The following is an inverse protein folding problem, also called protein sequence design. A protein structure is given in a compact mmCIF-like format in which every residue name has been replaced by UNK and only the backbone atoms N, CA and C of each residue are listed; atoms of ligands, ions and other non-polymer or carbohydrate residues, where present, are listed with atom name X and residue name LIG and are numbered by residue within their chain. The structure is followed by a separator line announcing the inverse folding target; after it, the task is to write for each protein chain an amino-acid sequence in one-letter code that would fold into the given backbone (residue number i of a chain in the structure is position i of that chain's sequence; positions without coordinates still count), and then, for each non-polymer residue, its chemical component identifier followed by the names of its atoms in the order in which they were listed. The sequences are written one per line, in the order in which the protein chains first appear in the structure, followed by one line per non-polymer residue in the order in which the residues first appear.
data_IF_930371826440
#
_entry.id   IF_930371826440
#
_cell.length_a   1.000
_cell.length_b   1.000
_cell.length_c   1.000
_cell.angle_alpha   90.00
_cell.angle_beta   90.00
_cell.angle_gamma   90.00
#
_symmetry.space_group_name_H-M   'P 1'
#
loop_
_entity.id
_entity.type
_entity.pdbx_description
1 polymer ?
#
# COMPACT_ATOMS: atom_id res chain seq x y z
N UNK A 1 -1.03 30.12 -13.64
CA UNK A 1 -1.55 29.85 -12.16
C UNK A 1 -0.07 29.35 -11.52
N UNK A 2 0.36 28.79 -11.62
CA UNK A 2 1.94 28.75 -11.13
C UNK A 2 2.84 29.56 -11.44
N UNK A 3 2.69 30.71 -12.50
CA UNK A 3 3.19 32.28 -12.15
C UNK A 3 2.37 32.88 -11.26
N UNK A 4 1.83 32.65 -10.74
CA UNK A 4 1.12 33.57 -9.54
C UNK A 4 1.07 33.39 -8.13
N UNK A 5 1.36 32.25 -8.44
CA UNK A 5 1.58 31.49 -6.79
C UNK A 5 2.59 30.95 -6.32
N UNK A 6 2.82 31.52 -5.25
CA UNK A 6 4.46 31.63 -4.89
C UNK A 6 4.81 30.24 -4.04
N UNK A 7 5.69 29.79 -3.46
CA UNK A 7 6.43 28.28 -3.22
C UNK A 7 5.41 28.00 -1.83
N UNK A 8 5.33 29.21 -0.53
CA UNK A 8 5.26 29.01 0.11
C UNK A 8 3.39 28.69 0.36
N UNK A 9 3.00 29.85 -0.63
CA UNK A 9 1.02 29.28 -0.79
C UNK A 9 1.10 27.88 -1.46
N UNK A 10 1.55 27.44 -1.90
CA UNK A 10 1.52 25.93 -2.36
C UNK A 10 2.26 25.13 -1.12
N UNK A 11 2.85 25.76 -0.92
CA UNK A 11 3.18 24.72 0.59
C UNK A 11 2.02 24.35 1.53
N UNK A 12 1.37 25.97 1.86
CA UNK A 12 0.21 26.14 2.29
C UNK A 12 -0.89 25.03 2.32
N UNK A 13 -1.38 25.27 0.80
CA UNK A 13 -2.15 24.41 -0.23
C UNK A 13 -1.72 22.85 0.12
N UNK A 14 -1.15 22.50 -0.13
CA UNK A 14 -0.31 21.38 -0.09
C UNK A 14 -0.45 20.64 1.16
N UNK A 15 -0.43 21.60 2.77
CA UNK A 15 -0.58 21.40 4.50
C UNK A 15 -2.48 21.12 4.20
N UNK A 16 -2.62 22.13 3.68
CA UNK A 16 -4.16 22.33 3.64
C UNK A 16 -4.95 20.75 3.45
N UNK A 17 -4.71 20.48 2.42
CA UNK A 17 -4.84 19.16 1.49
C UNK A 17 -4.81 17.66 2.69
N UNK A 18 -3.58 18.02 3.22
CA UNK A 18 -3.48 17.02 4.21
C UNK A 18 -4.73 17.28 5.41
N UNK A 19 -5.63 18.40 5.97
CA UNK A 19 -6.31 18.06 7.18
C UNK A 19 -7.69 17.96 6.30
N UNK A 20 -7.39 18.62 5.69
CA UNK A 20 -8.70 18.41 4.40
C UNK A 20 -8.80 17.69 3.15
N UNK A 21 -8.67 16.65 3.40
CA UNK A 21 -8.22 16.08 1.77
C UNK A 21 -9.71 16.33 1.21
N UNK A 22 -9.27 17.40 -0.07
CA UNK A 22 -10.26 17.29 -1.09
C UNK A 22 -9.90 17.10 -2.36
N UNK A 23 -10.71 16.56 -3.57
CA UNK A 23 -10.20 15.81 -4.61
C UNK A 23 -11.24 14.10 -5.03
N UNK A 24 -10.99 13.85 -5.38
CA UNK A 24 -11.37 12.31 -6.51
C UNK A 24 -10.91 11.13 -5.76
N UNK A 25 -9.65 11.58 -4.90
CA UNK A 25 -9.66 9.60 -4.04
C UNK A 25 -10.72 9.53 -3.04
N UNK A 26 -10.71 11.02 -2.25
CA UNK A 26 -12.23 10.95 -1.34
C UNK A 26 -13.62 10.07 -1.78
N UNK A 27 -13.78 10.57 -3.01
CA UNK A 27 -14.90 10.40 -3.75
C UNK A 27 -15.03 8.94 -3.97
N UNK A 28 -13.72 8.51 -4.70
CA UNK A 28 -13.45 7.43 -5.14
C UNK A 28 -13.55 6.10 -4.05
N UNK A 29 -13.00 6.84 -2.52
CA UNK A 29 -13.01 5.50 -1.68
C UNK A 29 -14.40 5.90 -1.07
N UNK A 30 -15.59 6.57 -0.61
CA UNK A 30 -16.83 6.90 -0.54
C UNK A 30 -17.47 5.54 -1.42
N UNK A 31 -17.35 5.67 -2.99
CA UNK A 31 -17.72 4.68 -3.74
C UNK A 31 -17.23 3.54 -3.48
N UNK A 32 -16.13 3.31 -3.18
CA UNK A 32 -15.15 2.14 -3.36
C UNK A 32 -16.49 1.53 -1.44
N UNK A 33 -16.46 2.67 -0.78
CA UNK A 33 -17.14 1.53 0.53
C UNK A 33 -18.56 1.54 0.07
N UNK A 34 -19.50 1.83 -0.48
CA UNK A 34 -20.71 1.81 -0.96
C UNK A 34 -20.90 0.30 -1.90
N UNK A 35 -19.59 0.34 -3.02
CA UNK A 35 -19.65 -1.11 -3.88
C UNK A 35 -19.38 -2.83 -2.66
N UNK A 36 -18.30 -2.11 -2.10
CA UNK A 36 -17.99 -3.41 -0.76
C UNK A 36 -19.07 -3.71 -0.44
N UNK A 37 -19.72 -2.92 0.39
CA UNK A 37 -20.96 -3.06 1.08
C UNK A 37 -22.42 -3.95 0.05
N UNK A 38 -22.09 -3.41 -1.33
CA UNK A 38 -23.41 -4.41 -2.10
C UNK A 38 -22.48 -5.41 -2.47
N UNK A 39 -21.29 -5.72 -2.75
CA UNK A 39 -20.53 -6.82 -2.94
C UNK A 39 -20.66 -7.74 -1.95
N UNK A 40 -20.50 -7.34 -0.89
CA UNK A 40 -20.19 -8.40 0.16
C UNK A 40 -21.88 -8.69 0.95
N UNK A 41 -22.83 -7.69 0.86
CA UNK A 41 -24.12 -8.40 1.39
C UNK A 41 -24.86 -9.58 -0.15
N UNK A 42 -23.98 -10.21 -1.26
CA UNK A 42 -24.42 -11.15 -1.94
C UNK A 42 -23.08 -12.14 -2.18
N UNK A 43 -22.06 -12.04 -0.96
CA UNK A 43 -21.35 -12.83 -0.86
C UNK A 43 -21.46 -13.83 -0.58
N UNK A 44 -21.06 -15.28 -1.17
CA UNK A 44 -21.61 -16.38 -0.51
C UNK A 44 -20.41 -17.03 0.49
N UNK A 45 -20.70 -17.88 1.70
CA UNK A 45 -19.74 -18.48 2.62
C UNK A 45 -18.24 -18.73 1.98
N UNK A 46 -17.50 -18.85 3.20
CA UNK A 46 -15.55 -18.59 2.44
C UNK A 46 -15.39 -18.12 0.82
N UNK A 47 -16.25 -17.21 0.56
CA UNK A 47 -15.39 -16.22 -0.12
C UNK A 47 -14.86 -15.69 0.69
N UNK A 48 -13.74 -14.41 -0.17
CA UNK A 48 -13.23 -13.57 -0.12
C UNK A 48 -13.71 -11.77 0.31
N UNK A 49 -13.65 -11.67 1.43
CA UNK A 49 -14.49 -10.30 2.25
C UNK A 49 -13.63 -9.53 0.97
N UNK A 50 -14.24 -9.08 0.23
CA UNK A 50 -14.21 -7.40 -0.50
C UNK A 50 -13.77 -5.80 0.44
N UNK A 51 -12.74 -5.41 0.07
CA UNK A 51 -12.47 -4.35 0.88
C UNK A 51 -12.72 -3.40 0.01
N UNK A 52 -13.30 -2.15 0.61
CA UNK A 52 -13.52 -0.66 -0.27
C UNK A 52 -12.17 -0.43 -1.10
N UNK A 53 -10.94 -0.69 -1.01
CA UNK A 53 -9.57 -0.41 -1.59
C UNK A 53 -9.45 -0.98 -2.92
N UNK A 54 -10.56 -2.70 -2.77
CA UNK A 54 -10.39 -3.26 -4.07
C UNK A 54 -11.48 -2.56 -5.26
N UNK A 55 -12.05 -1.87 -5.27
CA UNK A 55 -13.02 -1.07 -5.89
C UNK A 55 -12.60 -0.07 -6.16
N UNK A 56 -11.43 0.97 -5.76
CA UNK A 56 -10.33 2.19 -5.73
C UNK A 56 -9.61 2.01 -7.47
N UNK A 57 -9.79 3.23 -7.95
CA UNK A 57 -8.81 3.33 -9.34
C UNK A 57 -7.63 3.23 -8.43
N UNK A 58 -6.46 2.83 -9.59
CA UNK A 58 -5.34 2.59 -9.56
C UNK A 58 -4.47 3.34 -10.48
N UNK A 59 -3.95 4.55 -10.28
CA UNK A 59 -3.41 5.32 -11.11
C UNK A 59 -1.92 5.06 -11.37
N UNK A 60 -1.29 4.77 -10.60
CA UNK A 60 0.19 4.21 -10.81
C UNK A 60 0.42 2.50 -10.63
N UNK A 61 1.08 1.96 -11.52
CA UNK A 61 1.62 0.91 -11.72
C UNK A 61 2.46 0.39 -10.19
N UNK A 62 1.54 -0.18 -9.37
CA UNK A 62 2.02 -0.77 -8.11
C UNK A 62 3.30 -1.55 -8.01
N UNK A 63 4.65 -0.86 -8.16
CA UNK A 63 5.75 -2.13 -8.06
C UNK A 63 5.66 -3.17 -7.40
N UNK A 64 5.37 -4.13 -7.84
CA UNK A 64 5.72 -5.95 -7.33
C UNK A 64 7.26 -5.71 -6.84
N UNK A 65 7.58 -5.64 -5.65
CA UNK A 65 8.64 -5.93 -4.97
C UNK A 65 9.18 -7.62 -5.53
N UNK A 66 10.23 -7.72 -5.74
CA UNK A 66 10.86 -9.14 -6.27
C UNK A 66 11.13 -9.67 -5.18
N UNK A 67 10.84 -11.08 -4.96
CA UNK A 67 11.47 -11.81 -3.53
C UNK A 67 12.64 -11.56 -2.77
N UNK A 68 13.96 -10.85 -3.92
CA UNK A 68 14.78 -10.38 -2.94
C UNK A 68 15.07 -8.99 -2.73
N UNK A 69 14.35 -8.06 -3.65
CA UNK A 69 13.85 -7.07 -2.65
C UNK A 69 13.19 -6.70 -1.62
N UNK A 70 12.07 -7.77 -1.45
CA UNK A 70 11.44 -8.26 -0.20
C UNK A 70 12.30 -8.41 0.83
N UNK A 71 13.23 -9.27 0.97
CA UNK A 71 13.91 -10.35 1.59
C UNK A 71 14.97 -8.90 1.81
N UNK A 72 15.74 -8.11 1.32
CA UNK A 72 16.79 -7.52 1.61
C UNK A 72 15.68 -6.25 2.44
N UNK A 73 14.34 -5.88 2.24
CA UNK A 73 13.46 -4.84 3.26
C UNK A 73 13.40 -5.50 4.39
N UNK A 74 13.14 -6.64 4.55
CA UNK A 74 12.74 -7.58 6.28
C UNK A 74 14.48 -8.03 6.46
N UNK A 75 15.32 -8.17 5.86
CA UNK A 75 16.81 -8.51 7.06
C UNK A 75 16.60 -6.70 7.27
N UNK A 76 16.90 -5.27 6.77
CA UNK A 76 17.12 -4.18 7.48
C UNK A 76 16.07 -4.20 8.46
N UNK A 77 14.76 -4.34 8.24
CA UNK A 77 14.03 -4.39 9.39
C UNK A 77 14.89 -5.32 10.78
N UNK A 78 14.78 -6.34 10.24
CA UNK A 78 14.93 -7.25 11.30
C UNK A 78 16.42 -7.22 11.99
N UNK A 79 17.26 -6.09 11.67
CA UNK A 79 18.38 -5.66 11.80
C UNK A 79 18.29 -4.06 12.80
N UNK A 80 17.39 -3.43 12.38
CA UNK A 80 17.35 -2.33 12.80
C UNK A 80 16.11 -2.78 14.63
N UNK A 81 15.61 -3.95 14.53
CA UNK A 81 14.66 -4.72 15.38
C UNK A 81 15.52 -5.40 16.31
N UNK A 82 17.16 -5.69 16.29
CA UNK A 82 18.01 -6.64 16.72
C UNK A 82 17.96 -7.95 16.82
N UNK A 83 16.48 -8.42 15.62
CA UNK A 83 16.89 -9.53 15.49
C UNK A 83 18.18 -10.29 14.26
N UNK A 84 18.27 -11.29 14.56
CA UNK A 84 19.13 -11.96 14.12
C UNK A 84 18.66 -12.97 12.55
N UNK A 85 19.33 -12.29 11.37
CA UNK A 85 19.19 -12.86 10.06
C UNK A 85 19.85 -14.33 9.77
N UNK A 86 19.00 -15.29 9.77
CA UNK A 86 18.87 -16.53 9.80
C UNK A 86 19.42 -16.94 7.89
N UNK A 87 20.70 -17.02 7.83
CA UNK A 87 20.76 -17.47 6.25
C UNK A 87 20.52 -19.17 6.34
N UNK A 88 19.67 -20.00 5.21
CA UNK A 88 19.40 -21.20 5.07
C UNK A 88 20.82 -21.61 4.70
N UNK A 89 21.65 -22.78 5.17
CA UNK A 89 22.76 -22.74 5.15
C UNK A 89 21.76 -24.63 4.54
N UNK A 90 22.36 -24.06 3.02
CA UNK A 90 22.02 -25.49 2.21
C UNK A 90 22.68 -26.80 2.89
N UNK A 91 22.13 -27.60 3.38
CA UNK A 91 22.84 -28.51 3.94
C UNK A 91 22.99 -30.07 3.10
N UNK A 92 23.93 -29.83 2.20
CA UNK A 92 24.02 -30.58 1.06
C UNK A 92 25.00 -32.11 1.77
N UNK A 93 24.30 -32.52 2.61
CA UNK A 93 25.17 -33.93 3.30
C UNK A 93 25.21 -35.23 2.06
N UNK A 94 25.96 -34.97 1.79
CA UNK A 94 26.29 -36.53 0.87
C UNK A 94 27.42 -36.93 1.88
N UNK A 95 26.59 -37.87 2.94
CA UNK A 95 27.11 -39.18 3.25
C UNK A 95 27.12 -40.58 2.54
N UNK A 96 28.08 -40.99 2.00
CA UNK A 96 28.67 -42.37 1.95
C UNK A 96 28.37 -43.30 2.96
#
# INVERSE_FOLDING_TARGET
MLERIDSRELTEWMAYAQVEPFGEERADLRAGIVASTIANVWRSSGQKVLKPSDFMPKFEPQRQLTNDELAAVFKGLALAFGGKVIEKSNGHNIGR
#
